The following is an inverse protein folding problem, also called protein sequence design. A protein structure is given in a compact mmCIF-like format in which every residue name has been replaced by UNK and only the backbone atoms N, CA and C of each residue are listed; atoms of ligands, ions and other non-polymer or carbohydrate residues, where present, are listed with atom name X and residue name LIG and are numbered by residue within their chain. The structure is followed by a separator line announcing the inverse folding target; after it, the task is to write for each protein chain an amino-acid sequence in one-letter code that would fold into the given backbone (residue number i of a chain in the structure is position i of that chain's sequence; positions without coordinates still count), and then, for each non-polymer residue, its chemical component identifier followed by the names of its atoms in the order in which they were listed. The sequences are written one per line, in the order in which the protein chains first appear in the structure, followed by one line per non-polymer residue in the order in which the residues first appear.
data_IF_881903948029
#
_entry.id   IF_881903948029
#
_cell.length_a   1.000
_cell.length_b   1.000
_cell.length_c   1.000
_cell.angle_alpha   90.00
_cell.angle_beta   90.00
_cell.angle_gamma   90.00
#
_symmetry.space_group_name_H-M   'P 1'
#
loop_
_entity.id
_entity.type
_entity.pdbx_description
1 polymer ?
#
# COMPACT_ATOMS: atom_id res chain seq x y z
N UNK A 1 17.63 3.42 51.64
CA UNK A 1 16.82 2.27 50.88
C UNK A 1 17.55 2.12 49.34
N UNK A 2 18.19 1.46 49.38
CA UNK A 2 18.56 1.37 47.97
C UNK A 2 17.20 0.70 46.96
N UNK A 3 17.27 1.44 45.90
CA UNK A 3 16.46 0.85 44.26
C UNK A 3 16.49 1.46 43.65
N UNK A 4 17.29 0.76 42.58
CA UNK A 4 16.53 0.83 41.20
C UNK A 4 17.49 1.67 39.87
N UNK A 5 18.57 1.26 39.60
CA UNK A 5 18.85 1.21 38.17
C UNK A 5 18.80 2.14 36.71
N UNK A 6 19.75 2.92 36.46
CA UNK A 6 19.61 3.27 34.90
C UNK A 6 19.13 2.79 33.93
N UNK A 7 17.88 3.04 33.82
CA UNK A 7 17.12 3.33 32.04
C UNK A 7 18.24 3.86 31.28
N UNK A 8 18.34 2.74 29.90
CA UNK A 8 19.54 3.72 29.33
C UNK A 8 18.60 4.51 28.19
N UNK A 9 18.48 5.64 28.30
CA UNK A 9 18.23 6.07 26.69
C UNK A 9 18.38 5.83 25.66
N UNK A 10 17.17 5.45 25.09
CA UNK A 10 17.45 5.03 23.28
C UNK A 10 16.83 6.05 23.12
N UNK A 11 18.36 6.73 22.27
CA UNK A 11 17.92 7.75 21.24
C UNK A 11 16.88 7.50 19.87
N UNK A 12 15.62 7.91 20.16
CA UNK A 12 14.62 7.82 19.23
C UNK A 12 15.02 9.20 18.47
N UNK A 13 16.08 8.41 17.24
CA UNK A 13 15.97 9.39 16.50
C UNK A 13 14.97 10.32 15.59
N UNK A 14 14.54 11.79 16.42
CA UNK A 14 13.39 12.28 15.89
C UNK A 14 13.47 12.61 14.43
N UNK A 15 12.81 11.31 13.25
CA UNK A 15 12.53 11.12 12.45
C UNK A 15 11.21 12.83 11.82
N UNK A 16 12.55 13.61 10.77
CA UNK A 16 11.80 15.02 10.82
C UNK A 16 10.54 14.31 9.74
N UNK A 17 9.95 15.69 10.35
CA UNK A 17 8.41 15.13 10.29
C UNK A 17 8.99 16.12 8.61
N UNK A 18 8.99 14.91 7.56
CA UNK A 18 8.76 15.92 6.26
C UNK A 18 7.31 16.00 5.47
N UNK A 19 6.55 16.65 6.02
CA UNK A 19 5.03 17.56 5.63
C UNK A 19 4.95 16.80 4.44
N UNK A 20 4.67 15.92 3.95
CA UNK A 20 4.43 15.18 2.93
C UNK A 20 3.33 15.84 2.35
N UNK A 21 3.70 16.99 1.48
CA UNK A 21 3.17 17.68 0.51
C UNK A 21 1.13 16.93 -0.02
N UNK A 22 0.96 17.65 0.01
CA UNK A 22 -0.60 17.27 -0.40
C UNK A 22 -0.80 15.85 -1.53
N UNK A 23 -0.36 14.90 -1.07
CA UNK A 23 -0.44 13.67 -1.67
C UNK A 23 -0.47 13.69 -3.31
N UNK A 24 1.13 13.83 -3.50
CA UNK A 24 1.03 13.83 -5.03
C UNK A 24 1.02 12.40 -5.54
N UNK A 25 -0.23 11.78 -5.92
CA UNK A 25 -0.79 10.56 -6.52
C UNK A 25 0.48 10.28 -7.60
N UNK A 26 1.31 10.00 -7.28
CA UNK A 26 2.40 10.05 -8.54
C UNK A 26 1.80 8.71 -9.61
N UNK A 27 1.75 8.88 -10.13
CA UNK A 27 0.73 8.38 -11.41
C UNK A 27 1.24 7.03 -11.79
N UNK A 28 0.93 5.75 -11.52
CA UNK A 28 1.41 4.82 -11.18
C UNK A 28 1.02 4.25 -13.07
N UNK A 29 2.40 4.36 -14.09
CA UNK A 29 1.99 3.89 -14.85
C UNK A 29 3.10 1.81 -14.77
N UNK A 30 1.74 1.52 -15.32
CA UNK A 30 1.79 -0.10 -15.74
C UNK A 30 2.03 -0.45 -17.49
N UNK A 31 2.92 -1.61 -17.80
CA UNK A 31 2.43 -1.63 -19.12
C UNK A 31 1.47 -2.64 -19.47
N UNK A 32 0.56 -2.82 -20.35
CA UNK A 32 -0.82 -3.29 -20.80
C UNK A 32 -0.45 -5.25 -20.34
N UNK A 33 0.96 -5.68 -20.10
CA UNK A 33 1.02 -6.89 -19.85
C UNK A 33 0.97 -7.39 -18.06
N UNK A 34 1.51 -6.41 -17.37
CA UNK A 34 0.99 -6.09 -16.27
C UNK A 34 -0.27 -5.61 -15.61
N UNK A 35 -1.13 -5.06 -16.08
CA UNK A 35 -2.07 -4.59 -16.56
C UNK A 35 -3.07 -5.57 -16.03
N UNK A 36 -2.74 -6.59 -17.31
CA UNK A 36 -3.52 -8.09 -17.94
C UNK A 36 -3.11 -8.98 -16.67
N UNK A 37 -2.26 -9.10 -15.96
CA UNK A 37 -1.96 -9.96 -15.14
C UNK A 37 -2.49 -9.56 -13.89
N UNK A 38 -2.85 -8.24 -13.61
CA UNK A 38 -3.57 -7.41 -12.13
C UNK A 38 -4.95 -8.15 -12.84
N UNK A 39 -5.19 -7.83 -13.37
CA UNK A 39 -6.64 -7.89 -14.02
C UNK A 39 -7.15 -9.53 -13.42
N UNK A 40 -6.31 -10.15 -13.89
CA UNK A 40 -6.66 -12.16 -14.06
C UNK A 40 -6.11 -12.14 -13.02
N UNK A 41 -5.33 -11.92 -12.18
CA UNK A 41 -4.86 -12.28 -10.87
C UNK A 41 -6.20 -11.88 -9.80
N UNK A 42 -6.61 -10.68 -10.03
CA UNK A 42 -7.41 -10.12 -9.20
C UNK A 42 -8.75 -11.06 -9.28
N UNK A 43 -9.04 -11.31 -10.74
CA UNK A 43 -10.43 -12.33 -10.78
C UNK A 43 -10.47 -13.59 -10.17
N UNK A 44 -8.97 -14.17 -9.96
CA UNK A 44 -8.42 -15.24 -9.09
C UNK A 44 -8.63 -15.18 -7.70
N UNK A 45 -8.10 -14.02 -7.43
CA UNK A 45 -7.37 -14.33 -6.02
C UNK A 45 -8.24 -13.62 -5.31
N UNK A 46 -8.69 -12.42 -5.79
CA UNK A 46 -8.95 -10.97 -5.18
C UNK A 46 -8.34 -9.72 -4.67
N UNK A 47 -8.55 -9.01 -3.92
CA UNK A 47 -7.32 -8.17 -3.07
C UNK A 47 -6.29 -8.65 -2.46
N UNK A 48 -5.72 -9.71 -3.13
CA UNK A 48 -4.72 -10.41 -2.26
C UNK A 48 -2.73 -9.62 -2.87
N UNK A 49 -3.14 -8.41 -2.88
CA UNK A 49 -2.05 -7.89 -3.51
C UNK A 49 -0.46 -8.11 -3.33
N UNK A 50 -0.42 -8.70 -2.19
CA UNK A 50 1.26 -9.69 -2.35
C UNK A 50 1.20 -10.41 -2.69
N UNK A 51 0.29 -11.34 -2.99
CA UNK A 51 -0.06 -12.85 -3.96
C UNK A 51 0.66 -12.26 -5.65
N UNK A 52 0.05 -11.22 -5.59
CA UNK A 52 -0.16 -10.48 -7.13
C UNK A 52 0.83 -10.06 -7.81
N UNK A 53 1.77 -9.26 -6.80
CA UNK A 53 3.25 -8.59 -6.71
C UNK A 53 4.10 -9.53 -7.18
N UNK A 54 4.04 -10.66 -6.07
CA UNK A 54 4.86 -12.05 -6.47
C UNK A 54 5.29 -12.65 -8.08
N UNK A 55 4.03 -11.93 -8.86
CA UNK A 55 4.00 -12.77 -10.25
C UNK A 55 4.46 -11.75 -10.96
N UNK A 56 5.04 -10.24 -10.43
CA UNK A 56 5.55 -8.91 -11.14
C UNK A 56 6.23 -8.51 -10.35
N UNK A 57 7.77 -9.26 -11.12
CA UNK A 57 8.92 -8.47 -10.39
C UNK A 57 8.99 -7.26 -10.72
N UNK A 58 9.75 -6.30 -9.20
CA UNK A 58 10.40 -5.01 -9.36
C UNK A 58 8.93 -3.97 -8.94
N UNK A 59 8.14 -5.14 -8.82
CA UNK A 59 6.07 -3.59 -8.45
C UNK A 59 5.95 -4.62 -6.85
N UNK A 60 6.17 -3.14 -6.02
CA UNK A 60 5.35 -3.45 -4.89
C UNK A 60 3.91 -3.68 -4.96
N UNK A 61 3.33 -4.49 -4.01
CA UNK A 61 2.01 -4.85 -3.50
C UNK A 61 1.51 -3.48 -3.30
N UNK A 62 1.85 -2.23 -2.69
CA UNK A 62 1.05 -1.06 -2.66
C UNK A 62 1.04 -0.46 -3.86
N UNK A 63 1.88 -0.37 -5.07
CA UNK A 63 1.53 0.27 -6.42
C UNK A 63 0.48 -0.51 -6.73
N UNK A 64 0.58 -1.72 -6.77
CA UNK A 64 -0.84 -2.42 -7.67
C UNK A 64 -1.75 -2.19 -7.14
N UNK A 65 -2.21 -2.32 -5.78
CA UNK A 65 -3.40 -1.31 -4.95
C UNK A 65 -3.58 -0.43 -5.32
N UNK A 66 -2.71 0.94 -5.54
CA UNK A 66 -3.09 2.34 -6.22
C UNK A 66 -3.43 2.14 -7.34
N UNK A 67 -2.62 1.48 -7.81
CA UNK A 67 -3.07 1.66 -9.44
C UNK A 67 -4.89 0.96 -10.04
N UNK A 68 -4.69 0.10 -8.86
CA UNK A 68 -6.51 -0.74 -9.03
C UNK A 68 -7.22 0.07 -8.72
N UNK A 69 -6.55 0.58 -7.41
CA UNK A 69 -8.24 2.08 -6.86
C UNK A 69 -8.31 3.14 -7.66
N UNK A 70 -6.61 3.67 -8.59
CA UNK A 70 -6.74 4.73 -9.22
C UNK A 70 -8.14 4.43 -10.57
N UNK A 71 -7.60 2.91 -11.19
CA UNK A 71 -7.99 2.45 -12.37
C UNK A 71 -9.92 2.40 -12.15
N UNK A 72 -10.03 1.40 -11.33
CA UNK A 72 -11.38 1.13 -10.89
C UNK A 72 -11.76 1.94 -9.55
N UNK A 73 -12.11 3.47 -9.38
CA UNK A 73 -12.10 3.94 -8.17
C UNK A 73 -13.61 3.69 -8.20
N UNK A 74 -14.42 4.40 -8.93
CA UNK A 74 -15.81 4.11 -9.19
C UNK A 74 -16.30 2.80 -8.18
N UNK A 75 -16.01 1.62 -8.90
CA UNK A 75 -16.46 0.25 -8.20
C UNK A 75 -15.79 -0.06 -7.31
N UNK A 76 -14.71 0.55 -6.28
CA UNK A 76 -13.60 0.56 -4.92
C UNK A 76 -14.75 1.08 -4.32
N UNK A 77 -15.17 2.66 -4.51
CA UNK A 77 -16.10 3.33 -3.44
C UNK A 77 -17.03 2.91 -3.18
N UNK A 78 -17.81 2.18 -4.01
CA UNK A 78 -18.71 1.65 -3.61
C UNK A 78 -18.61 -0.04 -3.17
N UNK A 79 -17.46 -0.47 -3.31
CA UNK A 79 -17.28 -1.55 -1.84
C UNK A 79 -17.15 -1.64 -1.04
N UNK A 80 -16.42 -0.43 -0.68
CA UNK A 80 -15.72 0.36 0.51
C UNK A 80 -17.08 0.92 1.56
N UNK A 81 -17.63 1.65 0.76
CA UNK A 81 -19.37 2.00 1.13
C UNK A 81 -20.31 1.02 2.32
N UNK A 82 -19.84 0.03 1.47
CA UNK A 82 -20.66 -1.84 1.72
C UNK A 82 -20.22 -2.80 2.74
N UNK A 83 -19.02 -2.33 3.63
CA UNK A 83 -18.61 -2.82 4.42
C UNK A 83 -18.81 -2.00 5.87
N UNK A 84 -19.32 -0.89 5.68
CA UNK A 84 -19.72 0.27 6.93
C UNK A 84 -20.76 0.15 7.43
N UNK A 85 -22.06 -0.90 6.84
CA UNK A 85 -23.30 -0.77 6.99
C UNK A 85 -23.14 -2.19 7.62
#
# INVERSE_FOLDING_TARGET
MDSRRRRRQAKVARCESEEVSSIEWEFIDMTEQEEDLIYRMYRLVGDRWSLIAGRIPGRKPEEIERFWIMRHSEEYAEKRKLRRT
#
